data_IF_486344349306
#
_entry.id   IF_486344349306
#
_cell.length_a   1.000
_cell.length_b   1.000
_cell.length_c   1.000
_cell.angle_alpha   90.00
_cell.angle_beta   90.00
_cell.angle_gamma   90.00
#
_symmetry.space_group_name_H-M   'P 1'
#
loop_
_entity.id
_entity.type
_entity.pdbx_description
1 polymer ?
#
# COMPACT_ATOMS: atom_id res chain seq x y z
N UNK A 1 22.13 11.33 -9.92
CA UNK A 1 20.46 10.70 -8.95
C UNK A 1 20.27 9.22 -8.32
N UNK A 2 20.84 8.72 -8.11
CA UNK A 2 20.84 7.99 -6.70
C UNK A 2 22.31 7.62 -6.02
N UNK A 3 23.76 8.51 -6.25
CA UNK A 3 25.07 8.49 -5.51
C UNK A 3 24.43 8.12 -4.41
N UNK A 4 23.62 8.37 -3.19
CA UNK A 4 23.27 8.66 -1.97
C UNK A 4 22.60 7.47 -1.39
N UNK A 5 21.57 7.38 -2.20
CA UNK A 5 20.57 6.21 -1.90
C UNK A 5 20.31 5.07 -1.16
N UNK A 6 20.28 5.05 -0.07
CA UNK A 6 21.12 3.94 0.60
C UNK A 6 19.97 2.31 0.26
N UNK A 7 20.60 2.07 0.07
CA UNK A 7 20.11 0.34 -0.73
C UNK A 7 19.44 -0.73 0.31
N UNK A 8 20.30 -0.36 1.66
CA UNK A 8 19.49 -0.87 2.65
C UNK A 8 18.22 -0.93 2.72
N UNK A 9 17.79 1.07 3.17
CA UNK A 9 16.38 1.13 2.88
C UNK A 9 15.60 0.46 1.79
N UNK A 10 16.00 0.66 0.54
CA UNK A 10 15.37 0.58 -0.70
C UNK A 10 14.86 -1.06 -0.89
N UNK A 11 15.85 -2.19 -0.25
CA UNK A 11 15.80 -3.80 -0.33
C UNK A 11 14.72 -3.88 1.34
N UNK A 12 14.31 -3.01 1.94
CA UNK A 12 13.59 -3.25 3.28
C UNK A 12 12.29 -3.04 2.54
N UNK A 13 12.06 -1.77 2.26
CA UNK A 13 10.74 -1.19 1.01
C UNK A 13 10.17 -2.94 0.06
N UNK A 14 11.23 -3.24 -0.40
CA UNK A 14 10.88 -4.10 -1.36
C UNK A 14 10.54 -5.18 -0.66
N UNK A 15 10.80 -5.80 0.14
CA UNK A 15 11.25 -7.27 1.21
C UNK A 15 9.21 -7.01 1.93
N UNK A 16 9.34 -5.68 2.56
CA UNK A 16 8.04 -5.26 2.95
C UNK A 16 6.78 -5.32 2.49
N UNK A 17 7.01 -4.66 1.04
CA UNK A 17 6.03 -4.98 0.31
C UNK A 17 5.63 -6.28 -0.33
N UNK A 18 6.59 -6.93 -0.39
CA UNK A 18 6.45 -8.56 -0.91
C UNK A 18 5.38 -8.69 0.21
N UNK A 19 5.67 -9.21 1.53
CA UNK A 19 5.04 -9.79 2.57
C UNK A 19 3.86 -8.96 2.77
N UNK A 20 3.36 -7.71 2.61
CA UNK A 20 2.12 -6.93 2.78
C UNK A 20 1.42 -7.57 2.21
N UNK A 21 2.05 -7.37 0.78
CA UNK A 21 0.81 -8.18 -0.28
C UNK A 21 0.82 -9.99 -0.45
N UNK A 22 1.94 -10.57 -0.03
CA UNK A 22 1.93 -11.91 0.30
C UNK A 22 0.65 -12.66 1.46
N UNK A 23 1.31 -12.11 2.26
CA UNK A 23 0.18 -12.32 3.40
C UNK A 23 -0.89 -12.08 3.78
N UNK A 24 -0.92 -9.70 3.52
CA UNK A 24 -2.19 -9.14 3.68
C UNK A 24 -3.57 -9.48 2.73
N UNK A 25 -2.97 -9.61 1.26
CA UNK A 25 -3.76 -9.63 -0.37
C UNK A 25 -4.25 -11.36 -0.11
N UNK A 26 -3.27 -11.89 0.16
CA UNK A 26 -3.77 -13.47 0.24
C UNK A 26 -5.48 -13.53 1.40
N UNK A 27 -4.80 -12.91 2.23
CA UNK A 27 -6.17 -12.96 3.30
C UNK A 27 -7.35 -12.95 2.61
N UNK A 28 -7.26 -11.38 2.06
CA UNK A 28 -8.84 -11.15 1.46
C UNK A 28 -9.40 -12.13 0.30
N UNK A 29 -8.43 -12.95 0.02
CA UNK A 29 -9.09 -13.54 -1.15
C UNK A 29 -9.37 -15.19 -0.66
N UNK A 30 -8.76 -15.45 0.44
CA UNK A 30 -9.04 -16.80 1.42
C UNK A 30 -10.17 -16.61 1.91
N UNK A 31 -11.19 -15.83 2.45
CA UNK A 31 -12.35 -15.77 3.37
C UNK A 31 -13.42 -15.35 2.61
N UNK A 32 -14.71 -15.84 2.86
CA UNK A 32 -15.85 -15.04 2.45
C UNK A 32 -16.19 -13.94 3.66
N UNK A 33 -15.17 -13.82 4.91
CA UNK A 33 -15.22 -12.74 5.87
C UNK A 33 -13.88 -11.76 5.18
N UNK A 34 -14.65 -10.69 4.76
CA UNK A 34 -14.10 -9.25 4.57
C UNK A 34 -13.41 -9.01 5.75
N UNK A 35 -13.97 -8.92 7.05
CA UNK A 35 -13.40 -8.93 8.55
C UNK A 35 -11.86 -9.23 8.76
N UNK A 36 -12.08 -11.00 8.83
CA UNK A 36 -10.83 -11.55 8.43
C UNK A 36 -9.64 -11.33 7.50
N UNK A 37 -9.60 -10.46 6.68
CA UNK A 37 -9.09 -10.15 5.37
C UNK A 37 -8.18 -9.04 5.88
N UNK A 38 -9.64 -7.85 6.21
CA UNK A 38 -8.96 -6.32 6.65
C UNK A 38 -8.40 -6.56 7.80
N UNK A 39 -8.66 -7.30 8.57
CA UNK A 39 -7.76 -7.72 10.21
C UNK A 39 -6.35 -8.31 9.89
N UNK A 40 -6.22 -9.43 9.06
CA UNK A 40 -5.07 -9.63 8.53
C UNK A 40 -3.89 -8.63 7.99
N UNK A 41 -4.52 -7.73 6.85
CA UNK A 41 -4.07 -6.51 6.43
C UNK A 41 -3.53 -6.01 7.21
N UNK A 42 -4.10 -5.36 8.42
CA UNK A 42 -3.98 -4.25 9.02
C UNK A 42 -2.50 -4.98 10.25
N UNK A 43 -2.83 -6.19 10.45
CA UNK A 43 -1.88 -7.12 11.62
C UNK A 43 -0.26 -7.43 11.14
N UNK A 44 -0.59 -7.40 9.84
CA UNK A 44 0.64 -7.71 8.63
C UNK A 44 1.52 -6.60 8.64
N UNK A 45 0.82 -5.32 8.46
CA UNK A 45 1.57 -3.90 7.91
C UNK A 45 2.00 -3.54 9.71
N UNK A 46 1.25 -3.99 10.48
CA UNK A 46 1.88 -3.86 11.83
C UNK A 46 3.05 -4.19 12.54
N UNK A 47 3.12 -5.84 12.08
CA UNK A 47 4.05 -6.42 12.39
C UNK A 47 5.54 -6.34 11.25
N UNK A 48 4.98 -5.77 10.10
CA UNK A 48 6.44 -5.21 9.20
C UNK A 48 6.71 -3.74 9.75
N UNK A 49 6.37 -3.41 10.12
CA UNK A 49 6.41 -1.38 10.37
C UNK A 49 7.11 -1.95 11.73
N UNK A 50 7.13 -3.08 12.95
CA UNK A 50 8.30 -3.34 13.74
C UNK A 50 9.54 -3.55 13.16
N UNK A 51 9.38 -4.55 11.93
CA UNK A 51 10.71 -5.35 11.38
C UNK A 51 11.23 -4.04 10.55
N UNK A 52 10.94 -3.22 9.65
CA UNK A 52 11.29 -2.70 8.56
C UNK A 52 11.32 -1.08 9.15
N UNK A 53 10.27 -0.44 9.84
CA UNK A 53 10.03 0.85 10.18
C UNK A 53 11.35 1.69 10.76
N UNK A 54 12.50 0.84 11.27
CA UNK A 54 13.46 1.25 11.66
C UNK A 54 14.28 1.69 10.93
N UNK A 55 14.11 1.00 9.61
CA UNK A 55 15.21 0.41 8.62
C UNK A 55 15.06 1.45 7.81
N UNK A 56 13.53 1.25 6.81
CA UNK A 56 13.11 2.70 5.74
C UNK A 56 11.93 3.20 6.08
N UNK A 57 11.47 3.34 7.24
CA UNK A 57 10.50 4.06 7.42
C UNK A 57 8.96 3.35 7.26
N UNK A 58 9.37 2.08 6.65
CA UNK A 58 8.17 1.22 6.70
C UNK A 58 7.39 1.49 5.69
N UNK A 59 7.66 2.16 4.79
CA UNK A 59 5.91 2.89 3.52
C UNK A 59 5.06 1.84 2.84
N UNK A 60 5.98 0.63 2.49
CA UNK A 60 5.33 -0.39 1.63
C UNK A 60 4.09 0.54 0.70
N UNK A 61 4.19 1.45 0.29
CA UNK A 61 3.01 1.85 -0.35
C UNK A 61 3.09 3.17 -1.30
N UNK A 62 3.21 3.58 -2.30
CA UNK A 62 3.87 4.21 -3.29
C UNK A 62 2.71 5.98 -2.73
N UNK A 63 1.96 5.50 -2.60
CA UNK A 63 1.10 6.70 -2.10
C UNK A 63 1.52 7.11 -0.75
N UNK A 64 2.18 6.44 0.11
CA UNK A 64 2.26 6.87 1.66
C UNK A 64 3.77 7.29 1.20
N UNK A 65 4.57 6.93 -0.31
CA UNK A 65 6.14 7.37 -0.29
C UNK A 65 5.85 9.09 -0.26
N UNK A 66 4.63 8.79 -1.44
CA UNK A 66 4.26 10.09 -2.28
C UNK A 66 3.60 11.26 -0.82
N UNK A 67 2.56 10.61 0.23
CA UNK A 67 2.81 11.73 1.06
C UNK A 67 4.33 12.34 2.14
N UNK A 68 4.93 11.20 2.34
CA UNK A 68 6.30 11.29 3.24
C UNK A 68 6.96 12.40 2.37
N UNK A 69 7.18 12.67 1.10
CA UNK A 69 7.76 13.11 0.20
C UNK A 69 7.40 14.55 0.13
N UNK A 70 6.62 15.00 0.28
CA UNK A 70 5.69 16.48 0.41
C UNK A 70 5.95 17.02 1.73
N UNK A 71 5.68 15.78 2.83
CA UNK A 71 6.20 16.20 4.06
C UNK A 71 7.04 16.39 4.09
N UNK A 72 8.51 16.32 2.94
CA UNK A 72 10.26 16.71 3.46
C UNK A 72 10.33 15.29 4.25
N UNK A 73 10.03 14.76 4.39
CA UNK A 73 10.61 13.28 5.43
C UNK A 73 11.58 12.26 4.35
N UNK A 74 11.12 12.36 3.44
CA UNK A 74 11.82 11.69 2.19
C UNK A 74 12.04 12.22 1.26
N UNK A 75 13.59 12.19 0.87
CA UNK A 75 14.02 12.52 -0.27
C UNK A 75 13.42 12.63 -1.69
N UNK A 76 13.64 12.87 -2.54
CA UNK A 76 12.64 12.72 -4.15
C UNK A 76 13.69 11.48 -5.13
N UNK A 77 14.84 11.26 -4.49
CA UNK A 77 15.64 10.37 -4.88
C UNK A 77 15.24 8.99 -4.98
N UNK A 78 15.08 9.20 -3.32
CA UNK A 78 14.52 7.84 -1.91
C UNK A 78 13.44 7.81 -2.21
N UNK A 79 12.35 8.69 -2.66
CA UNK A 79 11.11 9.01 -2.60
C UNK A 79 10.85 7.33 -4.25
N UNK A 80 11.88 7.61 -5.47
CA UNK A 80 11.88 7.11 -6.81
C UNK A 80 12.13 5.79 -6.60
N UNK A 81 12.94 5.60 -5.64
CA UNK A 81 13.49 4.15 -5.64
C UNK A 81 12.91 3.12 -4.28
N UNK A 82 12.18 3.65 -3.73
CA UNK A 82 11.09 3.30 -2.69
C UNK A 82 9.71 2.86 -3.28
N UNK A 83 9.56 3.81 -4.17
CA UNK A 83 8.02 3.16 -5.35
C UNK A 83 8.38 2.44 -6.62
N UNK A 84 9.73 2.34 -6.97
CA UNK A 84 10.31 0.91 -7.93
C UNK A 84 10.73 0.00 -7.07
N UNK A 85 10.93 -0.04 -5.65
CA UNK A 85 11.39 -1.40 -5.15
C UNK A 85 9.72 -1.84 -4.83
N UNK A 86 8.95 -0.85 -4.55
CA UNK A 86 7.85 -1.30 -3.97
C UNK A 86 6.83 -1.85 -5.05
N UNK A 87 6.93 -1.60 -6.40
CA UNK A 87 6.04 -2.19 -7.24
C UNK A 87 7.07 -3.32 -7.55
N UNK A 88 8.06 -3.94 -7.50
CA UNK A 88 8.93 -4.88 -7.53
C UNK A 88 8.74 -5.74 -6.80
N UNK A 89 8.44 -5.90 -5.21
CA UNK A 89 7.95 -6.26 -4.28
C UNK A 89 6.94 -7.52 -4.40
N UNK A 90 5.73 -5.82 -4.79
CA UNK A 90 4.33 -6.33 -4.74
C UNK A 90 3.89 -7.65 -6.14
N UNK A 91 4.70 -6.99 -6.90
CA UNK A 91 4.68 -7.76 -8.42
C UNK A 91 5.39 -9.39 -7.91
N UNK A 92 6.65 -9.56 -7.16
CA UNK A 92 6.75 -11.16 -6.61
C UNK A 92 5.86 -11.10 -5.65
N UNK A 93 5.45 -10.96 -4.98
CA UNK A 93 4.33 -11.10 -3.66
C UNK A 93 3.25 -11.78 -4.41
N UNK A 94 2.51 -11.30 -5.23
CA UNK A 94 1.75 -11.85 -5.92
C UNK A 94 1.98 -12.64 -7.46
N UNK A 95 3.04 -13.06 -7.80
CA UNK A 95 3.28 -14.12 -8.29
C UNK A 95 3.73 -15.18 -7.55
N UNK A 96 4.06 -15.44 -6.22
CA UNK A 96 4.21 -16.03 -5.42
C UNK A 96 2.79 -16.97 -4.95
N UNK A 97 1.70 -15.86 -4.62
CA UNK A 97 0.25 -16.04 -4.67
C UNK A 97 -0.25 -16.63 -5.41
N UNK A 98 0.15 -16.23 -6.64
CA UNK A 98 -0.58 -17.01 -7.85
C UNK A 98 -0.02 -18.12 -8.50
N UNK A 99 0.88 -18.79 -8.00
CA UNK A 99 1.73 -20.16 -8.43
C UNK A 99 0.81 -20.72 -7.31
N UNK A 100 1.25 -20.35 -5.64
CA UNK A 100 0.63 -21.11 -5.19
C UNK A 100 -1.10 -21.77 -4.79
N UNK A 101 -1.73 -20.35 -5.09
CA UNK A 101 -3.06 -20.53 -4.83
C UNK A 101 -3.77 -19.59 -6.03
N UNK A 102 -3.42 -20.08 -7.29
CA UNK A 102 -4.32 -19.12 -8.28
C UNK A 102 -5.75 -18.58 -8.27
N UNK A 103 -6.71 -19.80 -7.68
CA UNK A 103 -8.09 -19.47 -7.21
C UNK A 103 -8.17 -18.16 -6.72
N UNK A 104 -7.55 -18.05 -5.39
CA UNK A 104 -7.09 -16.70 -4.66
C UNK A 104 -7.16 -15.52 -6.01
N UNK A 105 -5.66 -15.39 -6.52
CA UNK A 105 -5.42 -14.32 -7.38
C UNK A 105 -6.72 -14.08 -8.48
N UNK A 106 -7.40 -15.28 -9.04
CA UNK A 106 -8.16 -15.09 -10.25
C UNK A 106 -9.37 -14.27 -9.22
N UNK A 107 -9.75 -14.34 -8.08
CA UNK A 107 -10.91 -14.09 -7.05
C UNK A 107 -10.77 -12.18 -7.43
N UNK A 108 -9.58 -11.89 -7.32
CA UNK A 108 -9.01 -10.44 -6.79
C UNK A 108 -8.91 -9.69 -8.02
N UNK A 109 -8.32 -10.45 -9.38
CA UNK A 109 -8.50 -9.99 -10.57
C UNK A 109 -10.23 -9.60 -11.32
N UNK A 110 -10.65 -10.14 -11.10
CA UNK A 110 -12.45 -10.06 -11.20
C UNK A 110 -13.21 -9.01 -10.53
N UNK A 111 -12.27 -8.45 -10.32
CA UNK A 111 -13.12 -7.11 -9.82
C UNK A 111 -12.95 -5.72 -10.82
N UNK A 112 -14.37 -5.54 -10.93
CA UNK A 112 -14.88 -4.17 -11.93
C UNK A 112 -14.27 -2.94 -11.05
N UNK A 113 -13.56 -1.81 -12.32
CA UNK A 113 -13.46 -0.61 -11.91
C UNK A 113 -14.32 0.51 -11.97
N UNK A 114 -14.29 1.39 -11.06
CA UNK A 114 -15.44 2.48 -11.47
C UNK A 114 -15.40 3.86 -10.40
N UNK A 115 -16.15 5.01 -10.33
CA UNK A 115 -15.54 5.98 -9.99
C UNK A 115 -15.68 6.01 -9.00
N UNK A 116 -16.69 4.71 -7.95
CA UNK A 116 -16.93 4.82 -6.46
C UNK A 116 -15.43 3.92 -5.74
N UNK A 117 -14.84 2.96 -6.89
CA UNK A 117 -13.44 2.66 -6.02
C UNK A 117 -12.93 3.77 -6.16
N UNK A 118 -12.37 4.54 -6.84
CA UNK A 118 -11.87 6.13 -6.97
C UNK A 118 -11.91 6.59 -5.62
N UNK A 119 -13.16 6.97 -5.42
CA UNK A 119 -13.73 7.75 -4.66
C UNK A 119 -13.13 6.97 -2.87
N UNK A 120 -13.62 5.75 -3.03
CA UNK A 120 -13.35 4.84 -1.93
C UNK A 120 -11.71 4.40 -1.89
N UNK A 121 -10.76 4.79 -2.81
CA UNK A 121 -9.63 4.78 -2.58
C UNK A 121 -8.92 6.09 -2.35
N UNK A 122 -9.74 7.37 -2.18
CA UNK A 122 -8.71 8.40 -2.45
C UNK A 122 -9.18 8.97 -0.64
N UNK A 123 -10.29 8.71 -0.35
CA UNK A 123 -10.92 8.77 1.20
C UNK A 123 -10.14 8.29 2.03
N UNK A 124 -9.78 6.58 1.43
CA UNK A 124 -9.39 5.53 2.81
C UNK A 124 -7.52 6.15 2.68
N UNK A 125 -7.24 6.48 1.37
CA UNK A 125 -5.59 6.42 1.63
C UNK A 125 -5.34 8.16 2.01
N UNK A 126 -6.31 8.74 1.76
CA UNK A 126 -6.24 9.70 2.78
C UNK A 126 -6.46 9.76 4.07
N UNK A 127 -7.22 8.83 4.74
CA UNK A 127 -7.17 8.48 6.14
C UNK A 127 -6.11 7.92 6.46
N UNK A 128 -5.40 7.08 6.11
CA UNK A 128 -4.26 6.50 6.38
C UNK A 128 -3.11 7.05 6.42
N UNK A 129 -2.94 7.65 5.30
CA UNK A 129 -1.40 9.11 4.97
C UNK A 129 -1.68 10.16 5.80
N UNK A 130 -2.56 10.49 6.05
CA UNK A 130 -2.64 11.29 7.18
C UNK A 130 -2.51 10.91 8.83
N UNK A 131 -3.26 9.43 9.21
CA UNK A 131 -2.70 9.27 10.06
C UNK A 131 -1.09 8.52 10.15
N UNK A 132 -0.78 7.83 9.10
CA UNK A 132 1.10 7.97 8.89
C UNK A 132 1.94 8.97 9.06
N UNK A 133 1.52 10.05 8.84
CA UNK A 133 2.44 11.07 8.99
C UNK A 133 2.06 11.74 10.15
N UNK A 134 0.85 11.64 11.27
CA UNK A 134 0.89 12.08 12.51
C UNK A 134 1.65 11.04 13.41
N UNK A 135 1.65 10.17 13.29
CA UNK A 135 1.92 9.12 13.93
C UNK A 135 3.25 7.85 13.29
N UNK A 136 4.00 7.47 14.16
CA UNK A 136 5.04 5.89 13.84
C UNK A 136 4.58 4.82 14.46
N UNK A 137 3.52 5.01 15.06
CA UNK A 137 3.33 3.77 16.16
C UNK A 137 2.77 2.64 15.08
N UNK A 138 3.52 1.64 15.50
CA UNK A 138 2.88 0.77 14.61
C UNK A 138 1.60 0.02 14.64
N UNK A 139 1.02 0.30 15.73
CA UNK A 139 0.20 -0.44 16.29
C UNK A 139 -1.41 0.70 15.85
N UNK A 140 -1.00 1.99 15.63
CA UNK A 140 -2.17 2.94 15.12
C UNK A 140 -2.04 3.18 13.92
N UNK A 141 -1.02 2.45 13.31
CA UNK A 141 -1.04 2.49 11.50
C UNK A 141 -1.58 1.78 10.96
N UNK A 142 -1.57 0.50 11.83
CA UNK A 142 -1.53 -1.25 11.27
C UNK A 142 -3.64 -0.80 11.54
N UNK A 143 -3.45 -0.68 12.89
CA UNK A 143 -5.14 -0.19 12.99
C UNK A 143 -6.19 0.52 12.23
N UNK A 144 -5.56 1.64 11.52
CA UNK A 144 -5.80 2.52 10.68
C UNK A 144 -6.20 1.50 8.94
N UNK A 145 -5.13 1.25 8.62
CA UNK A 145 -5.44 -0.12 7.61
C UNK A 145 -6.15 -0.80 7.65
N UNK A 146 -6.40 -1.25 8.84
CA UNK A 146 -7.67 -2.36 9.14
C UNK A 146 -9.20 -1.71 9.16
N UNK A 147 -9.03 -0.70 9.68
CA UNK A 147 -10.27 0.58 9.62
C UNK A 147 -10.83 0.65 7.95
N UNK A 148 -9.80 0.95 7.30
CA UNK A 148 -9.95 1.94 6.08
C UNK A 148 -10.17 0.27 5.17
N UNK A 149 -9.83 -0.68 5.04
CA UNK A 149 -10.10 -1.96 4.48
C UNK A 149 -11.01 -2.64 4.88
N UNK A 150 -11.73 -3.08 6.08
CA UNK A 150 -12.90 -3.13 6.61
C UNK A 150 -13.91 -2.11 6.51
N UNK A 151 -13.73 -0.87 5.48
CA UNK A 151 -15.22 -0.24 4.99
C UNK A 151 -15.21 -0.15 3.92
N UNK A 152 -14.87 -1.43 3.68
CA UNK A 152 -14.98 -1.10 1.53
C UNK A 152 -14.07 -0.72 0.92
N UNK A 153 -13.23 -0.32 1.36
CA UNK A 153 -12.08 0.78 0.28
C UNK A 153 -11.30 0.17 0.94
N UNK A 154 -11.16 -0.92 0.17
CA UNK A 154 -10.41 -2.56 -0.17
C UNK A 154 -8.53 -2.06 -0.94
N UNK A 155 -8.36 -1.25 -2.11
CA UNK A 155 -7.37 -0.88 -2.37
C UNK A 155 -7.09 0.67 -2.21
N UNK A 156 -6.69 0.36 -1.10
CA UNK A 156 -5.58 1.69 -0.37
C UNK A 156 -3.82 1.33 -0.77
N UNK A 157 -3.72 0.63 -1.60
CA UNK A 157 -2.14 0.05 -1.60
C UNK A 157 -1.63 0.11 -3.07
N UNK A 158 -1.63 1.30 -3.52
CA UNK A 158 -1.14 1.43 -5.48
C UNK A 158 -0.10 0.46 -5.32
N UNK A 159 0.87 0.09 -4.44
CA UNK A 159 2.02 -0.67 -4.86
C UNK A 159 1.15 -1.76 -5.25
N UNK A 160 0.65 -2.47 -4.42
CA UNK A 160 -0.10 -4.00 -4.88
C UNK A 160 -1.21 -3.94 -5.97
N UNK A 161 -1.92 -2.72 -6.25
CA UNK A 161 -2.48 -2.69 -7.79
C UNK A 161 -1.58 -2.49 -8.81
N UNK A 162 0.07 -1.68 -8.50
CA UNK A 162 0.83 -1.93 -9.75
C UNK A 162 1.23 -3.06 -10.12
N UNK A 163 1.62 -3.91 -9.09
CA UNK A 163 1.97 -5.26 -8.86
C UNK A 163 1.54 -5.95 -9.41
N UNK A 164 0.05 -5.48 -9.17
CA UNK A 164 -0.95 -6.77 -10.73
C UNK A 164 -1.21 -6.52 -11.64
N UNK A 165 -1.15 -5.30 -11.91
CA UNK A 165 -1.02 -5.26 -13.31
C UNK A 165 0.71 -5.23 -14.24
N UNK A 166 1.44 -4.65 -13.41
CA UNK A 166 2.53 -5.60 -14.04
C UNK A 166 2.79 -7.16 -14.08
N UNK A 167 1.99 -7.68 -13.21
CA UNK A 167 2.49 -9.31 -13.22
C UNK A 167 1.20 -9.42 -14.52
N UNK A 168 0.08 -9.76 -14.41
CA UNK A 168 -0.83 -9.79 -15.32
C UNK A 168 -0.95 -9.30 -16.78
N UNK A 169 0.01 -7.85 -16.79
CA UNK A 169 0.45 -7.66 -18.42
C UNK A 169 -1.10 -7.10 -18.99
N UNK A 170 -2.19 -6.60 -17.37
CA UNK A 170 -3.48 -5.91 -18.19
C UNK A 170 -3.49 -4.75 -17.35
N UNK A 171 -4.67 -3.66 -17.94
CA UNK A 171 -4.37 -2.90 -17.29
C UNK A 171 -5.87 -3.15 -16.61
N UNK A 172 -5.81 -3.46 -15.34
CA UNK A 172 -7.65 -3.71 -14.91
C UNK A 172 -8.23 -2.54 -14.17
N UNK A 173 -9.34 -2.29 -14.70
CA UNK A 173 -9.74 -0.96 -14.53
C UNK A 173 -10.26 -0.74 -12.98
N UNK A 174 -10.34 -1.60 -12.45
CA UNK A 174 -9.87 -1.56 -10.56
C UNK A 174 -8.40 -1.06 -10.33
N UNK A 175 -7.73 -1.67 -10.27
CA UNK A 175 -6.16 -1.15 -10.26
C UNK A 175 -6.22 0.48 -10.61
N UNK A 176 -6.40 0.31 -11.86
CA UNK A 176 -5.81 2.03 -12.55
C UNK A 176 -6.93 3.08 -11.70
N UNK A 177 -7.96 2.61 -11.69
CA UNK A 177 -9.16 3.49 -10.42
C UNK A 177 -8.54 3.52 -8.62
N UNK A 178 -7.89 2.97 -8.44
CA UNK A 178 -7.30 2.54 -6.81
C UNK A 178 -6.47 3.00 -7.04
N UNK A 179 -5.19 3.30 -7.99
CA UNK A 179 -3.78 3.99 -8.01
C UNK A 179 -4.19 5.17 -7.91
N UNK A 180 -5.27 5.83 -9.11
CA UNK A 180 -5.22 7.17 -9.24
C UNK A 180 -5.97 7.73 -7.91
N UNK A 181 -7.42 7.27 -7.22
CA UNK A 181 -7.48 7.31 -5.94
C UNK A 181 -6.52 7.77 -4.60
N UNK A 182 -5.59 6.71 -5.04
CA UNK A 182 -4.53 6.21 -3.97
C UNK A 182 -3.72 7.67 -4.07
N UNK A 183 -3.25 7.91 -5.45
CA UNK A 183 -2.32 9.25 -5.41
C UNK A 183 -3.29 10.60 -4.98
N UNK A 184 -4.73 10.77 -5.13
CA UNK A 184 -5.65 11.71 -4.96
C UNK A 184 -5.50 11.87 -2.89
N UNK A 185 -5.73 10.43 -2.63
CA UNK A 185 -5.89 10.50 -1.12
C UNK A 185 -4.34 10.78 -0.41
N UNK A 186 -2.92 10.28 -0.97
CA UNK A 186 -2.53 10.87 -0.68
C UNK A 186 -1.73 12.47 -0.39
N UNK A 187 -2.08 13.15 -1.60
CA UNK A 187 -2.37 14.53 -1.47
C UNK A 187 -2.86 14.75 -0.58
N UNK A 188 -4.36 14.60 -0.58
CA UNK A 188 -4.89 15.30 0.23
C UNK A 188 -4.66 15.05 1.79
N UNK A 189 -4.62 13.47 2.29
CA UNK A 189 -3.91 13.32 3.20
C UNK A 189 -2.76 14.74 4.08
N UNK A 190 -2.05 14.38 3.66
CA UNK A 190 -0.78 15.26 3.60
C UNK A 190 -1.39 16.66 3.75
N UNK A 191 -1.57 17.32 2.86
CA UNK A 191 -2.62 18.58 2.86
C UNK A 191 -3.35 18.99 4.19
N UNK A 192 -4.06 18.08 4.78
CA UNK A 192 -4.79 17.82 5.75
C UNK A 192 -4.08 17.97 6.65
N UNK A 193 -3.03 16.84 6.90
CA UNK A 193 -2.20 17.15 8.07
C UNK A 193 -1.18 18.71 8.28
N UNK A 194 -1.06 18.85 7.40
CA UNK A 194 0.31 20.12 6.68
C UNK A 194 -0.44 21.51 7.36
N UNK A 195 -1.86 21.05 7.16
CA UNK A 195 -2.65 22.61 7.19
C UNK A 195 -3.99 22.61 8.10
N UNK A 196 -4.29 21.35 9.03
CA UNK A 196 -5.06 21.22 9.83
C UNK A 196 -4.71 21.05 11.25
N UNK A 197 -3.74 20.11 11.26
CA UNK A 197 -3.12 19.12 12.10
C UNK A 197 -1.67 19.74 13.31
N UNK A 198 -1.01 20.27 12.31
CA UNK A 198 -0.07 20.76 12.89
C UNK A 198 -0.29 22.88 12.94
#
# INVERSE_FOLDING_TARGET
MFDETNWKTVSAEMLGTFFLVFFGIAAFASSDDAFAGALTLGLTLMVLMHVFGPISGCHLNPAVTIGNMMSKKTSQDDAIAYMAAQVVGATFGWFLLSYLDPNRANAITMMNGDVAILVAAAVGTMFFVMTLLSTQDPFAVGAALFVVSSAAFHDVNAGAALGVMVFDGTIMDFAFFGVIGSVIGAFAGWAVKDNCLD
#
